data_IF_378367913262
#
_entry.id   IF_378367913262
#
_cell.length_a   1.000
_cell.length_b   1.000
_cell.length_c   1.000
_cell.angle_alpha   90.00
_cell.angle_beta   90.00
_cell.angle_gamma   90.00
#
_symmetry.space_group_name_H-M   'P 1'
#
loop_
_entity.id
_entity.type
_entity.pdbx_description
1 polymer ?
#
# COMPACT_ATOMS: atom_id res chain seq x y z
N UNK A 1 29.74 7.83 8.22
CA UNK A 1 28.23 8.29 7.62
C UNK A 1 27.49 7.35 9.19
N UNK A 2 27.60 8.69 10.25
CA UNK A 2 27.54 8.46 11.22
C UNK A 2 25.57 8.86 11.87
N UNK A 3 24.66 7.58 12.11
CA UNK A 3 23.38 7.86 13.12
C UNK A 3 22.46 7.53 11.63
N UNK A 4 22.70 7.14 10.36
CA UNK A 4 22.58 6.67 8.86
C UNK A 4 22.38 5.27 8.85
N UNK A 5 21.21 4.32 9.04
CA UNK A 5 21.21 3.05 9.30
C UNK A 5 20.26 2.58 7.65
N UNK A 6 19.65 3.40 6.87
CA UNK A 6 19.65 2.62 5.29
C UNK A 6 19.39 4.11 4.43
N UNK A 7 19.83 3.86 3.31
CA UNK A 7 19.49 5.06 1.96
C UNK A 7 18.61 4.21 0.77
N UNK A 8 17.12 4.24 0.97
CA UNK A 8 16.03 3.60 -0.47
C UNK A 8 15.89 4.92 -1.01
N UNK A 9 16.76 4.32 -2.38
CA UNK A 9 15.83 5.50 -3.86
C UNK A 9 14.66 5.02 -4.24
N UNK A 10 13.36 6.09 -4.01
CA UNK A 10 12.41 6.65 -4.41
C UNK A 10 12.47 6.38 -6.32
N UNK A 11 12.30 5.84 -6.75
CA UNK A 11 11.97 5.56 -8.30
C UNK A 11 10.58 6.54 -8.93
N UNK A 12 9.76 6.08 -8.54
CA UNK A 12 8.05 6.73 -8.56
C UNK A 12 7.04 6.80 -7.52
N UNK A 13 6.39 7.65 -8.21
CA UNK A 13 5.50 8.09 -7.18
C UNK A 13 4.01 8.00 -7.77
N UNK A 14 3.15 6.85 -7.51
CA UNK A 14 1.27 7.11 -8.14
C UNK A 14 0.65 7.61 -7.33
N UNK A 15 -0.20 8.00 -7.78
CA UNK A 15 -1.69 8.04 -7.30
C UNK A 15 -2.57 7.68 -7.56
N UNK A 16 -3.60 6.46 -6.80
CA UNK A 16 -4.12 5.40 -7.20
C UNK A 16 -5.37 5.56 -6.37
N UNK A 17 -6.28 5.89 -7.57
CA UNK A 17 -8.04 6.16 -7.28
C UNK A 17 -8.44 4.71 -7.43
N UNK A 18 -9.71 4.24 -6.07
CA UNK A 18 -10.02 2.60 -5.95
C UNK A 18 -11.74 3.35 -6.61
N UNK A 19 -12.40 2.20 -6.93
CA UNK A 19 -13.25 1.96 -7.59
C UNK A 19 -14.47 1.94 -6.18
N UNK A 20 -15.61 2.62 -5.93
CA UNK A 20 -16.72 2.42 -4.72
C UNK A 20 -16.91 1.12 -4.30
N UNK A 21 -17.11 0.40 -5.24
CA UNK A 21 -16.88 -1.20 -5.43
C UNK A 21 -16.36 -2.02 -4.37
N UNK A 22 -15.06 -1.23 -4.66
CA UNK A 22 -13.87 -1.97 -3.70
C UNK A 22 -14.02 -1.01 -2.45
N UNK A 23 -13.41 -0.17 -2.24
CA UNK A 23 -13.21 1.09 -1.15
C UNK A 23 -14.27 2.20 -1.40
N UNK A 24 -14.97 2.64 -0.87
CA UNK A 24 -15.38 4.30 -0.73
C UNK A 24 -14.91 5.40 -1.53
N UNK A 25 -14.53 5.87 -2.26
CA UNK A 25 -13.83 6.46 -3.39
C UNK A 25 -12.46 7.14 -2.30
N UNK A 26 -11.60 6.14 -2.70
CA UNK A 26 -10.56 6.43 -1.56
C UNK A 26 -9.22 6.56 -2.95
N UNK A 27 -8.69 8.01 -2.42
CA UNK A 27 -7.56 8.47 -3.30
C UNK A 27 -5.69 7.82 -2.57
N UNK A 28 -5.21 6.78 -3.05
CA UNK A 28 -4.10 6.77 -2.28
C UNK A 28 -2.58 6.79 -2.78
N UNK A 29 -1.70 6.94 -2.38
CA UNK A 29 -0.57 7.60 -2.78
C UNK A 29 0.33 5.97 -2.43
N UNK A 30 1.03 5.59 -3.49
CA UNK A 30 2.21 4.68 -3.78
C UNK A 30 3.00 5.65 -4.43
N UNK A 31 4.25 4.48 -3.56
CA UNK A 31 5.49 5.03 -3.50
C UNK A 31 6.47 3.76 -4.01
N UNK A 32 7.04 3.33 -5.20
CA UNK A 32 7.96 2.60 -5.64
C UNK A 32 9.70 2.57 -5.02
N UNK A 33 10.31 1.89 -4.47
CA UNK A 33 11.48 1.96 -3.88
C UNK A 33 12.19 0.93 -4.81
N UNK A 34 13.48 1.56 -5.07
CA UNK A 34 14.99 0.80 -5.47
C UNK A 34 15.59 0.11 -4.36
N UNK A 35 15.21 -1.17 -4.28
CA UNK A 35 16.15 -2.18 -3.12
C UNK A 35 17.65 -2.23 -3.77
N UNK A 36 17.83 -2.38 -4.66
CA UNK A 36 19.02 -3.30 -5.38
C UNK A 36 18.50 -2.94 -6.88
N UNK A 37 20.00 -3.77 -7.31
CA UNK A 37 19.60 -3.54 -9.15
C UNK A 37 18.79 -4.63 -9.07
N UNK A 38 17.40 -4.34 -10.01
CA UNK A 38 16.63 -5.39 -10.00
C UNK A 38 15.37 -5.64 -9.53
N UNK A 39 15.54 -5.23 -8.18
CA UNK A 39 14.60 -5.74 -7.11
C UNK A 39 13.83 -3.93 -6.68
N UNK A 40 12.58 -4.27 -6.44
CA UNK A 40 11.68 -2.99 -6.39
C UNK A 40 10.64 -3.46 -5.59
N UNK A 41 10.09 -2.58 -4.40
CA UNK A 41 9.29 -2.85 -3.76
C UNK A 41 7.99 -1.06 -3.99
N UNK A 42 6.59 -1.77 -4.10
CA UNK A 42 6.01 -0.62 -3.96
C UNK A 42 5.42 -0.70 -2.25
N UNK A 43 4.84 0.76 -1.65
CA UNK A 43 4.26 0.41 -0.98
C UNK A 43 3.08 1.73 -1.05
N UNK A 44 2.27 1.44 -0.29
CA UNK A 44 0.96 1.88 -0.53
C UNK A 44 0.65 2.68 0.95
N UNK A 45 0.17 3.99 1.14
CA UNK A 45 -0.01 5.01 2.30
C UNK A 45 -1.42 5.19 2.76
N UNK A 46 -1.72 3.60 2.73
CA UNK A 46 -3.06 3.23 3.38
C UNK A 46 -3.25 1.49 3.69
N UNK A 47 -3.65 1.48 4.75
CA UNK A 47 -3.27 0.15 5.09
C UNK A 47 -5.10 -0.63 5.57
N UNK A 48 -5.59 -1.66 5.28
CA UNK A 48 -6.98 -2.29 5.58
C UNK A 48 -6.99 -2.27 7.66
N UNK A 49 -7.73 -1.66 8.07
CA UNK A 49 -7.87 -1.83 9.37
C UNK A 49 -8.86 -3.10 9.81
N UNK A 50 -8.53 -4.58 10.33
CA UNK A 50 -9.32 -5.68 10.80
C UNK A 50 -9.89 -5.16 12.02
N UNK A 51 -11.15 -5.01 12.06
CA UNK A 51 -11.95 -4.90 12.45
C UNK A 51 -12.28 -5.75 13.98
N UNK A 52 -11.76 -6.45 13.92
CA UNK A 52 -11.73 -8.04 14.82
C UNK A 52 -10.37 -7.71 15.65
N UNK A 53 -9.22 -7.66 14.67
CA UNK A 53 -8.01 -7.75 15.35
C UNK A 53 -7.51 -6.37 15.68
N UNK A 54 -7.78 -5.21 14.79
CA UNK A 54 -7.36 -3.98 15.33
C UNK A 54 -6.17 -3.45 14.49
N UNK A 55 -5.83 -4.32 14.09
CA UNK A 55 -4.11 -4.39 13.32
C UNK A 55 -4.27 -3.97 11.81
N UNK A 56 -3.45 -3.22 11.34
CA UNK A 56 -3.33 -3.21 9.42
C UNK A 56 -1.92 -3.79 9.43
N UNK A 57 -2.43 -4.62 8.60
CA UNK A 57 -0.99 -5.32 7.52
C UNK A 57 -0.53 -4.10 6.87
N UNK A 58 0.83 -3.58 7.34
CA UNK A 58 0.85 -2.53 5.78
C UNK A 58 1.56 -3.70 4.53
N UNK A 59 0.54 -3.55 3.19
CA UNK A 59 0.48 -4.09 2.23
C UNK A 59 2.27 -4.10 1.41
N UNK A 60 2.89 -4.46 0.94
CA UNK A 60 4.21 -4.11 0.17
C UNK A 60 4.06 -5.02 -0.85
N UNK A 61 3.82 -4.53 -2.12
CA UNK A 61 4.11 -5.35 -3.68
C UNK A 61 5.75 -5.42 -3.91
N UNK A 62 6.53 -6.61 -4.41
CA UNK A 62 7.50 -6.11 -4.59
C UNK A 62 7.52 -7.28 -6.34
N UNK A 63 8.59 -6.90 -7.38
CA UNK A 63 9.05 -7.23 -8.70
C UNK A 63 10.28 -7.09 -9.05
N UNK A 64 10.57 -7.81 -9.93
CA UNK A 64 11.88 -7.36 -11.13
C UNK A 64 12.09 -5.85 -11.60
N UNK A 65 10.77 -5.60 -11.54
CA UNK A 65 10.90 -3.93 -12.14
C UNK A 65 9.58 -3.07 -11.26
N UNK A 66 10.08 -2.02 -11.55
CA UNK A 66 9.13 -0.51 -10.97
C UNK A 66 7.25 -1.22 -11.34
N UNK A 67 7.01 -1.50 -12.17
CA UNK A 67 5.65 -1.94 -12.67
C UNK A 67 5.20 -3.55 -12.27
N UNK A 68 6.05 -4.14 -11.89
CA UNK A 68 5.99 -5.49 -11.48
C UNK A 68 5.30 -5.42 -9.77
N UNK A 69 6.06 -4.56 -9.40
CA UNK A 69 6.19 -4.14 -7.78
C UNK A 69 4.69 -3.54 -7.42
N UNK A 70 4.41 -2.22 -8.21
CA UNK A 70 3.17 -1.83 -8.54
C UNK A 70 1.69 -2.69 -8.72
N UNK A 71 2.17 -3.61 -9.73
CA UNK A 71 1.10 -4.72 -9.79
C UNK A 71 0.58 -5.59 -8.85
N UNK A 72 1.80 -6.33 -8.02
CA UNK A 72 1.93 -6.90 -7.20
C UNK A 72 0.84 -6.15 -6.10
N UNK A 73 1.66 -5.08 -5.54
CA UNK A 73 0.81 -4.01 -4.70
C UNK A 73 -0.91 -4.45 -4.84
N UNK A 74 -1.32 -4.00 -5.95
CA UNK A 74 -2.38 -3.20 -6.02
C UNK A 74 -3.29 -4.59 -5.86
N UNK A 75 -2.84 -5.89 -6.62
CA UNK A 75 -3.41 -6.97 -6.71
C UNK A 75 -3.36 -7.29 -5.06
N UNK A 76 -2.39 -7.28 -4.78
CA UNK A 76 -3.00 -7.70 -2.88
C UNK A 76 -3.82 -7.14 -2.14
N UNK A 77 -3.50 -5.81 -2.45
CA UNK A 77 -4.75 -5.06 -1.63
C UNK A 77 -6.20 -5.07 -2.11
N UNK A 78 -6.42 -5.00 -3.62
CA UNK A 78 -7.87 -5.79 -4.09
C UNK A 78 -8.09 -6.91 -3.67
N UNK A 79 -7.10 -7.98 -3.89
CA UNK A 79 -7.62 -9.33 -3.02
C UNK A 79 -8.07 -9.40 -1.82
N UNK A 80 -7.16 -8.94 -0.51
CA UNK A 80 -7.41 -8.71 0.81
C UNK A 80 -8.84 -7.59 1.04
N UNK A 81 -9.09 -6.63 0.65
CA UNK A 81 -10.10 -6.17 0.61
C UNK A 81 -11.37 -7.01 -0.04
N UNK A 82 -11.37 -7.42 -1.00
CA UNK A 82 -11.97 -8.56 -1.31
C UNK A 82 -12.83 -9.89 -0.32
N UNK A 83 -11.40 -10.46 0.10
CA UNK A 83 -11.61 -11.12 1.17
C UNK A 83 -11.81 -10.74 2.34
N UNK A 84 -12.36 -9.75 2.98
CA UNK A 84 -12.29 -8.95 4.15
C UNK A 84 -13.37 -8.20 4.08
N UNK A 85 -14.10 -8.16 2.64
CA UNK A 85 -15.36 -7.19 2.73
C UNK A 85 -16.88 -7.65 3.90
N UNK A 86 -16.98 -6.75 4.62
CA UNK A 86 -17.73 -6.65 5.58
C UNK A 86 -19.29 -6.58 4.89
N UNK A 87 -20.16 -7.50 5.27
CA UNK A 87 -21.65 -7.11 4.64
C UNK A 87 -22.35 -6.28 4.32
N UNK A 88 -22.34 -4.82 4.62
CA UNK A 88 -22.24 -3.71 4.61
C UNK A 88 -21.12 -2.85 3.76
N UNK A 89 -20.58 -3.46 3.49
CA UNK A 89 -19.14 -2.37 2.47
C UNK A 89 -18.24 -2.14 3.53
N UNK A 90 -17.47 -1.54 2.98
CA UNK A 90 -16.63 -0.92 3.97
C UNK A 90 -16.85 0.57 4.10
N UNK A 91 -16.46 0.70 5.48
CA UNK A 91 -16.74 2.42 5.92
C UNK A 91 -14.96 3.01 5.63
N UNK A 92 -15.21 4.70 5.99
CA UNK A 92 -14.05 5.20 5.65
C UNK A 92 -12.85 4.82 6.98
N UNK A 93 -13.98 4.30 8.15
CA UNK A 93 -12.83 4.01 9.63
C UNK A 93 -12.24 2.65 9.46
N UNK A 94 -12.61 2.14 8.00
CA UNK A 94 -11.85 0.68 7.82
C UNK A 94 -10.38 0.61 7.55
N UNK A 95 -10.26 2.09 7.17
CA UNK A 95 -8.72 2.26 6.62
C UNK A 95 -7.79 3.53 7.67
N UNK A 96 -6.48 2.91 7.58
CA UNK A 96 -5.75 3.71 8.31
C UNK A 96 -4.84 4.40 7.43
N UNK A 97 -4.66 5.67 7.56
CA UNK A 97 -3.76 6.45 6.79
C UNK A 97 -1.93 6.71 6.95
N UNK A 98 -1.28 5.91 6.60
CA UNK A 98 0.13 6.25 7.07
C UNK A 98 0.26 7.68 7.36
N UNK A 99 1.22 8.27 8.39
CA UNK A 99 1.21 9.23 8.74
C UNK A 99 2.53 10.12 7.53
N UNK A 100 2.18 11.67 7.17
CA UNK A 100 3.55 12.06 6.38
C UNK A 100 5.12 12.01 6.67
N UNK A 101 4.69 11.56 7.99
CA UNK A 101 6.56 11.65 8.43
C UNK A 101 7.08 9.95 8.47
N UNK A 102 5.85 8.73 7.94
CA UNK A 102 6.12 7.56 7.72
C UNK A 102 5.85 7.13 6.23
N UNK A 103 5.79 7.91 5.51
CA UNK A 103 5.76 7.24 4.27
C UNK A 103 6.32 8.73 3.04
#
# INVERSE_FOLDING_TARGET
>A
MDGITSIDKVVAMYEVTFSHAIVPNMQAKVKVLSRSIGDFMARINVARIDRQLGFSAGECGLGDTEQEALDDLLTRFVQDARMHMPPNGYLSSDFEWISADEF
#
